data_IF_985046702274
#
_entry.id   IF_985046702274
#
_cell.length_a   1.000
_cell.length_b   1.000
_cell.length_c   1.000
_cell.angle_alpha   90.00
_cell.angle_beta   90.00
_cell.angle_gamma   90.00
#
_symmetry.space_group_name_H-M   'P 1'
#
loop_
_entity.id
_entity.type
_entity.pdbx_description
1 polymer ?
#
# COMPACT_ATOMS: atom_id res chain seq x y z
N UNK A 1 -40.08 -23.54 -0.94
CA UNK A 1 -39.16 -23.60 0.31
C UNK A 1 -38.74 -22.73 0.56
N UNK A 2 -39.03 -21.73 1.89
CA UNK A 2 -38.41 -20.55 2.32
C UNK A 2 -37.15 -20.79 3.35
N UNK A 3 -36.26 -20.23 2.80
CA UNK A 3 -35.05 -19.76 3.44
C UNK A 3 -34.98 -18.90 4.16
N UNK A 4 -35.14 -19.34 6.02
CA UNK A 4 -34.60 -18.66 6.83
C UNK A 4 -33.52 -17.79 6.70
N UNK A 5 -34.05 -16.35 6.79
CA UNK A 5 -32.35 -15.36 6.90
C UNK A 5 -33.02 -15.11 8.45
N UNK A 6 -31.68 -15.41 9.08
CA UNK A 6 -32.05 -15.24 10.91
C UNK A 6 -31.21 -14.20 10.82
N UNK A 7 -32.14 -13.50 11.67
CA UNK A 7 -31.90 -11.93 11.73
C UNK A 7 -31.19 -11.39 13.10
N UNK A 8 -30.10 -11.40 13.73
CA UNK A 8 -29.48 -11.26 14.16
C UNK A 8 -29.98 -10.38 14.90
N UNK A 9 -30.39 -10.95 16.61
CA UNK A 9 -30.76 -9.72 17.54
C UNK A 9 -29.93 -8.35 17.94
N UNK A 10 -30.42 -7.50 18.32
CA UNK A 10 -29.07 -6.40 18.14
C UNK A 10 -28.35 -6.27 19.33
N UNK A 11 -28.70 -7.33 20.59
CA UNK A 11 -28.06 -7.73 21.75
C UNK A 11 -27.26 -8.33 21.27
N UNK A 12 -27.37 -9.74 20.46
CA UNK A 12 -26.03 -10.69 20.12
C UNK A 12 -25.27 -9.79 18.74
N UNK A 13 -25.58 -8.96 17.94
CA UNK A 13 -24.59 -8.50 17.46
C UNK A 13 -23.79 -7.69 18.47
N UNK A 14 -24.54 -6.60 19.37
CA UNK A 14 -23.45 -5.72 20.36
C UNK A 14 -22.77 -6.66 21.34
N UNK A 15 -22.89 -8.08 21.40
CA UNK A 15 -21.98 -9.31 22.23
C UNK A 15 -20.85 -9.51 21.86
N UNK A 16 -21.53 -10.04 19.88
CA UNK A 16 -20.36 -10.07 19.35
C UNK A 16 -19.08 -8.70 18.58
N UNK A 17 -19.60 -7.92 18.35
CA UNK A 17 -18.42 -6.64 18.64
C UNK A 17 -17.68 -6.90 20.23
N UNK A 18 -18.75 -6.64 20.84
CA UNK A 18 -17.28 -6.54 22.37
C UNK A 18 -16.74 -7.80 22.28
N UNK A 19 -17.09 -9.31 22.07
CA UNK A 19 -15.95 -10.37 22.35
C UNK A 19 -15.10 -10.18 21.05
N UNK A 20 -15.38 -9.30 20.25
CA UNK A 20 -13.98 -9.20 18.69
C UNK A 20 -13.11 -8.17 19.63
N UNK A 21 -13.62 -7.02 20.03
CA UNK A 21 -13.21 -5.88 20.68
C UNK A 21 -12.16 -6.75 21.62
N UNK A 22 -12.37 -7.66 22.77
CA UNK A 22 -11.88 -8.30 23.60
C UNK A 22 -11.20 -8.98 23.21
N UNK A 23 -11.13 -9.92 22.49
CA UNK A 23 -10.33 -10.48 21.68
C UNK A 23 -8.62 -9.77 21.09
N UNK A 24 -9.37 -8.36 20.84
CA UNK A 24 -7.98 -8.10 19.96
C UNK A 24 -7.60 -7.11 20.90
N UNK A 25 -8.02 -6.75 21.85
CA UNK A 25 -7.75 -6.41 23.18
C UNK A 25 -6.64 -7.59 23.57
N UNK A 26 -6.78 -8.77 23.94
CA UNK A 26 -5.90 -9.83 24.45
C UNK A 26 -5.04 -10.43 23.64
N UNK A 27 -5.05 -9.91 21.91
CA UNK A 27 -4.10 -9.90 21.21
C UNK A 27 -3.22 -8.73 21.12
N UNK A 28 -3.45 -7.79 21.38
CA UNK A 28 -2.24 -6.97 21.85
C UNK A 28 -1.61 -7.06 22.75
N UNK A 29 -2.29 -7.15 23.85
CA UNK A 29 -1.76 -7.62 25.49
C UNK A 29 -0.32 -8.63 24.96
N UNK A 30 -0.65 -9.69 24.43
CA UNK A 30 0.04 -11.17 24.20
C UNK A 30 1.54 -10.31 23.52
N UNK A 31 0.97 -9.57 22.31
CA UNK A 31 1.75 -8.98 21.49
C UNK A 31 2.91 -8.07 22.18
N UNK A 32 2.47 -7.56 23.31
CA UNK A 32 3.18 -6.78 23.53
C UNK A 32 4.58 -7.19 24.87
N UNK A 33 3.51 -8.49 25.28
CA UNK A 33 4.57 -9.29 26.41
C UNK A 33 5.43 -9.77 25.48
N UNK A 34 5.52 -10.04 24.45
CA UNK A 34 6.27 -10.74 23.67
C UNK A 34 7.68 -9.47 22.72
N UNK A 35 7.08 -8.67 22.43
CA UNK A 35 8.20 -7.63 21.89
C UNK A 35 8.69 -6.83 23.38
N UNK A 36 7.84 -7.01 24.82
CA UNK A 36 8.77 -6.13 25.85
C UNK A 36 9.50 -7.11 26.96
N UNK A 37 9.78 -8.08 26.64
CA UNK A 37 10.65 -9.01 27.50
C UNK A 37 11.81 -8.40 28.31
N UNK A 38 11.89 -8.35 29.47
CA UNK A 38 12.69 -7.92 30.26
C UNK A 38 14.39 -8.10 29.28
N UNK A 39 15.18 -6.78 28.96
CA UNK A 39 16.49 -7.22 28.20
C UNK A 39 17.24 -5.99 28.85
N UNK A 40 18.88 -6.10 28.95
CA UNK A 40 19.61 -5.44 29.60
C UNK A 40 20.59 -4.89 27.63
N UNK A 41 21.10 -4.01 27.92
CA UNK A 41 22.00 -3.29 26.91
C UNK A 41 23.92 -2.91 27.62
N UNK A 42 24.66 -3.14 27.22
CA UNK A 42 24.72 -4.22 26.58
C UNK A 42 24.79 -5.52 26.48
N UNK A 43 24.31 -6.36 25.46
CA UNK A 43 23.72 -7.45 25.48
C UNK A 43 25.03 -8.51 24.31
N UNK A 44 25.05 -10.10 24.82
CA UNK A 44 25.43 -10.75 23.38
C UNK A 44 24.57 -11.09 23.08
N UNK A 45 24.69 -11.87 21.55
CA UNK A 45 23.74 -12.34 20.85
C UNK A 45 23.14 -13.79 21.23
N UNK A 46 24.20 -15.05 21.86
CA UNK A 46 23.61 -15.79 22.36
C UNK A 46 22.44 -15.76 23.10
N UNK A 47 22.51 -14.95 24.66
CA UNK A 47 21.89 -14.14 25.63
C UNK A 47 20.58 -13.47 24.79
N UNK A 48 20.63 -12.63 23.78
CA UNK A 48 19.54 -12.24 22.64
C UNK A 48 18.40 -13.22 22.29
N UNK A 49 18.95 -13.64 21.74
CA UNK A 49 18.86 -14.75 21.27
C UNK A 49 18.27 -16.32 22.21
N UNK A 50 18.33 -16.58 23.67
CA UNK A 50 18.44 -17.67 24.65
C UNK A 50 16.52 -16.87 25.30
N UNK A 51 16.65 -15.43 25.11
CA UNK A 51 14.92 -15.02 25.16
C UNK A 51 13.94 -15.50 24.25
N UNK A 52 14.28 -15.79 23.22
CA UNK A 52 13.45 -16.04 22.48
C UNK A 52 12.40 -17.76 22.65
N UNK A 53 11.81 -17.74 21.90
CA UNK A 53 11.08 -19.10 22.06
C UNK A 53 11.31 -20.01 20.99
N UNK A 54 11.43 -21.18 21.06
CA UNK A 54 11.86 -22.59 20.09
C UNK A 54 11.55 -21.98 19.08
N UNK A 55 10.11 -21.32 18.28
CA UNK A 55 9.20 -21.52 17.10
C UNK A 55 9.80 -19.90 16.41
N UNK A 56 10.29 -18.81 17.29
CA UNK A 56 10.74 -17.67 17.52
C UNK A 56 12.02 -18.21 16.57
N UNK A 57 12.86 -18.21 17.15
CA UNK A 57 14.56 -19.27 16.68
C UNK A 57 14.41 -20.47 15.50
N UNK A 58 13.19 -21.05 15.62
CA UNK A 58 12.69 -21.58 14.35
C UNK A 58 12.53 -20.46 12.81
N UNK A 59 11.91 -19.69 13.36
CA UNK A 59 11.33 -18.45 12.04
C UNK A 59 12.45 -17.66 11.66
N UNK A 60 13.77 -17.77 12.64
CA UNK A 60 14.90 -16.72 12.44
C UNK A 60 15.28 -17.77 11.36
N UNK A 61 15.50 -19.37 11.79
CA UNK A 61 16.11 -19.96 10.81
C UNK A 61 15.69 -20.12 9.53
N UNK A 62 14.39 -20.02 9.73
CA UNK A 62 13.84 -20.18 8.10
C UNK A 62 14.22 -19.30 7.31
N UNK A 63 14.42 -17.99 7.90
CA UNK A 63 14.55 -16.43 7.53
C UNK A 63 16.02 -16.14 6.82
N UNK A 64 16.89 -17.33 7.31
CA UNK A 64 18.24 -17.00 7.01
C UNK A 64 18.48 -18.16 6.00
N UNK A 65 17.44 -18.68 5.75
CA UNK A 65 17.49 -20.40 4.78
C UNK A 65 18.27 -21.06 5.24
N UNK A 66 18.42 -21.21 6.15
CA UNK A 66 19.36 -22.96 6.70
C UNK A 66 18.65 -23.62 6.75
N UNK A 67 18.80 -24.59 6.00
CA UNK A 67 18.38 -26.41 6.31
C UNK A 67 18.51 -27.10 7.02
N UNK A 68 17.79 -28.39 6.99
CA UNK A 68 18.72 -29.72 8.16
C UNK A 68 18.57 -29.56 9.24
N UNK A 69 17.65 -28.36 9.69
CA UNK A 69 18.52 -27.85 11.46
C UNK A 69 16.61 -27.47 12.45
N UNK A 70 15.45 -27.99 11.62
CA UNK A 70 14.44 -28.40 12.26
C UNK A 70 14.19 -28.98 13.86
N UNK A 71 14.95 -30.03 13.82
CA UNK A 71 14.94 -31.17 14.83
C UNK A 71 16.04 -30.82 16.00
N UNK A 72 16.76 -29.88 15.91
CA UNK A 72 17.52 -28.95 17.10
C UNK A 72 16.49 -28.94 18.09
N UNK A 73 17.56 -28.61 19.08
CA UNK A 73 17.13 -28.84 20.68
C UNK A 73 17.14 -27.07 20.66
N UNK A 74 16.78 -26.13 21.49
CA UNK A 74 16.73 -24.37 21.67
C UNK A 74 18.10 -24.40 21.84
N UNK A 75 19.00 -24.81 22.55
CA UNK A 75 20.37 -24.90 23.18
C UNK A 75 21.39 -24.97 21.66
N UNK A 76 21.11 -26.11 21.02
CA UNK A 76 21.82 -26.51 19.81
C UNK A 76 21.56 -25.61 18.72
N UNK A 77 20.32 -25.06 18.70
CA UNK A 77 19.82 -24.03 17.97
C UNK A 77 19.97 -22.97 17.66
N UNK A 78 20.23 -21.92 18.95
CA UNK A 78 20.65 -20.68 19.30
C UNK A 78 22.12 -20.83 18.91
N UNK A 79 23.24 -21.81 19.65
CA UNK A 79 24.57 -21.97 19.19
C UNK A 79 24.83 -21.57 17.43
N UNK A 80 24.09 -22.51 16.82
CA UNK A 80 23.79 -22.60 15.23
C UNK A 80 23.64 -21.22 14.71
N UNK A 81 22.63 -20.75 15.23
CA UNK A 81 22.06 -19.35 15.15
C UNK A 81 23.00 -18.18 15.43
N UNK A 82 23.68 -18.39 16.24
CA UNK A 82 24.69 -17.23 17.06
C UNK A 82 25.81 -17.04 15.78
N UNK A 83 26.30 -18.28 15.60
CA UNK A 83 27.48 -18.90 14.31
C UNK A 83 26.72 -17.85 13.26
N UNK A 84 25.92 -18.49 12.55
CA UNK A 84 25.17 -17.87 11.57
C UNK A 84 24.79 -16.66 11.11
N UNK A 85 24.32 -16.09 12.15
CA UNK A 85 24.37 -14.58 12.04
C UNK A 85 25.36 -13.64 12.16
N UNK A 86 26.41 -14.26 13.35
CA UNK A 86 27.72 -13.60 12.87
C UNK A 86 28.45 -13.78 11.26
N UNK A 87 29.07 -15.16 11.22
CA UNK A 87 28.94 -15.21 9.68
C UNK A 87 28.43 -14.95 8.47
N UNK A 88 27.50 -14.24 8.26
CA UNK A 88 26.73 -14.13 7.46
C UNK A 88 26.01 -12.32 7.78
N UNK A 89 26.84 -11.31 8.81
CA UNK A 89 25.85 -10.46 9.22
C UNK A 89 26.13 -9.33 8.02
N UNK A 90 26.95 -8.97 7.03
CA UNK A 90 27.47 -8.55 5.84
C UNK A 90 26.37 -8.26 4.48
N UNK A 91 25.73 -10.25 4.50
CA UNK A 91 25.02 -10.72 3.31
C UNK A 91 23.61 -10.12 4.11
N UNK A 92 23.23 -10.19 5.61
CA UNK A 92 22.19 -9.88 5.91
C UNK A 92 21.83 -8.75 5.98
N UNK A 93 22.99 -7.62 6.22
CA UNK A 93 22.89 -6.30 5.66
C UNK A 93 22.41 -5.66 4.57
N UNK A 94 22.66 -6.26 3.11
CA UNK A 94 22.63 -6.48 1.91
C UNK A 94 21.22 -6.82 1.31
N UNK A 95 20.44 -7.49 2.29
CA UNK A 95 19.16 -7.40 1.71
C UNK A 95 18.20 -6.63 2.80
N UNK A 96 18.76 -5.30 3.45
CA UNK A 96 17.96 -4.60 3.86
C UNK A 96 17.70 -3.37 2.92
N UNK A 97 16.35 -2.77 3.15
CA UNK A 97 16.41 -1.58 2.81
C UNK A 97 17.06 -0.02 3.50
N UNK A 98 17.14 1.03 2.62
CA UNK A 98 17.94 1.66 3.51
C UNK A 98 17.32 1.93 4.73
N UNK A 99 16.16 1.98 4.82
CA UNK A 99 15.60 2.14 6.36
C UNK A 99 16.00 1.16 7.58
N UNK A 100 15.86 0.26 7.29
CA UNK A 100 16.35 -0.86 8.00
C UNK A 100 17.51 -0.81 8.37
N UNK A 101 18.03 -0.59 7.07
CA UNK A 101 20.38 -0.53 7.44
C UNK A 101 20.40 0.72 8.56
N UNK A 102 19.39 1.73 8.23
CA UNK A 102 19.71 3.01 8.68
C UNK A 102 19.37 2.58 10.45
N UNK A 103 18.90 1.93 10.64
CA UNK A 103 18.46 1.44 12.26
C UNK A 103 19.45 0.77 12.61
N UNK A 104 19.49 -0.08 11.79
CA UNK A 104 21.02 -0.76 12.52
C UNK A 104 22.58 0.05 12.49
N UNK A 105 23.05 0.67 11.43
CA UNK A 105 23.66 1.92 11.65
C UNK A 105 23.49 2.77 12.94
N UNK A 106 22.73 3.21 12.66
CA UNK A 106 22.25 4.47 14.69
C UNK A 106 22.20 3.38 15.35
N UNK A 107 22.11 1.89 15.65
CA UNK A 107 22.04 1.30 17.11
C UNK A 107 23.44 1.16 17.11
N UNK A 108 24.67 0.37 16.06
CA UNK A 108 25.63 0.59 16.26
C UNK A 108 26.18 1.83 16.83
N UNK A 109 26.40 2.90 16.15
CA UNK A 109 26.58 4.48 16.48
C UNK A 109 26.52 4.83 17.58
N UNK A 110 25.18 3.83 18.01
CA UNK A 110 25.06 4.37 19.78
C UNK A 110 25.31 3.20 20.82
N UNK A 111 26.15 2.15 20.57
CA UNK A 111 26.78 1.43 21.39
C UNK A 111 26.08 0.27 21.86
N UNK A 112 25.14 0.33 20.55
CA UNK A 112 24.06 -0.92 20.21
C UNK A 112 22.79 -0.80 20.78
N UNK A 113 22.47 0.16 21.12
CA UNK A 113 21.16 0.26 21.90
C UNK A 113 20.06 1.73 21.36
N UNK A 114 18.78 1.82 21.10
CA UNK A 114 18.24 2.72 21.10
C UNK A 114 16.49 2.50 21.61
N UNK A 115 16.18 4.17 21.67
CA UNK A 115 14.70 3.89 22.09
C UNK A 115 13.85 3.31 21.76
N UNK A 116 12.76 2.48 21.19
CA UNK A 116 12.08 2.06 20.62
C UNK A 116 10.56 3.15 20.52
N UNK A 117 10.34 4.21 21.21
CA UNK A 117 9.16 5.05 20.68
C UNK A 117 9.25 5.87 19.10
N UNK A 118 10.82 5.71 18.52
CA UNK A 118 11.05 6.45 17.11
C UNK A 118 11.18 5.11 16.26
N UNK A 119 10.53 4.26 16.40
CA UNK A 119 10.02 3.02 15.25
C UNK A 119 8.91 2.87 15.31
N UNK A 120 8.19 2.11 14.04
CA UNK A 120 7.00 1.42 14.10
C UNK A 120 7.53 -0.10 14.51
N UNK A 121 6.33 -0.89 14.89
CA UNK A 121 6.25 -2.08 15.59
C UNK A 121 6.55 -3.03 14.53
N UNK A 122 6.34 -2.75 13.13
CA UNK A 122 6.37 -3.29 12.14
C UNK A 122 7.88 -3.63 11.49
N UNK A 123 8.75 -2.26 11.72
CA UNK A 123 10.46 -2.58 11.54
C UNK A 123 10.41 -3.05 12.46
N UNK A 124 10.34 -3.26 13.41
CA UNK A 124 11.29 -3.63 14.51
C UNK A 124 10.84 -5.35 14.52
N UNK A 125 9.43 -5.66 14.06
CA UNK A 125 9.48 -6.94 14.05
C UNK A 125 10.27 -7.80 12.62
N UNK A 126 10.46 -6.93 11.95
CA UNK A 126 11.32 -7.52 10.18
C UNK A 126 12.40 -7.54 10.74
N UNK A 127 13.47 -6.45 11.40
CA UNK A 127 14.88 -6.97 11.88
C UNK A 127 14.68 -8.12 12.57
N UNK A 128 14.07 -8.12 13.67
CA UNK A 128 13.83 -9.27 14.66
C UNK A 128 13.74 -10.98 13.65
N UNK A 129 12.90 -10.73 12.50
CA UNK A 129 13.11 -12.38 11.80
C UNK A 129 14.20 -12.36 11.51
N UNK A 130 15.51 -11.52 11.35
CA UNK A 130 17.07 -12.00 10.97
C UNK A 130 17.85 -12.14 11.79
N UNK A 131 17.23 -11.98 13.53
CA UNK A 131 17.97 -12.37 14.63
C UNK A 131 19.19 -11.54 14.49
N UNK A 132 18.98 -10.10 14.47
CA UNK A 132 20.01 -9.21 14.34
C UNK A 132 19.84 -8.06 15.14
N UNK A 133 18.23 -7.80 15.20
CA UNK A 133 17.94 -6.72 16.46
C UNK A 133 16.71 -7.15 17.14
N UNK A 134 16.70 -6.64 18.72
CA UNK A 134 15.81 -7.27 19.36
C UNK A 134 15.16 -6.50 20.12
N UNK A 135 14.18 -6.57 20.82
CA UNK A 135 13.24 -5.32 21.39
C UNK A 135 13.37 -5.66 22.98
N UNK A 136 12.86 -5.29 23.89
CA UNK A 136 12.99 -5.25 25.24
C UNK A 136 12.67 -4.30 25.77
N UNK A 137 12.55 -4.34 27.28
CA UNK A 137 12.47 -3.35 28.63
C UNK A 137 13.10 -3.67 29.24
N UNK A 138 14.15 -2.35 29.73
CA UNK A 138 14.86 -2.18 30.58
C UNK A 138 14.62 -0.96 31.85
N UNK A 139 14.44 -1.04 32.96
CA UNK A 139 13.72 -0.14 34.32
C UNK A 139 12.64 0.82 33.73
N UNK A 140 11.40 -0.10 32.90
CA UNK A 140 10.67 0.98 32.16
C UNK A 140 10.32 1.63 30.28
N UNK A 141 12.12 1.77 29.98
CA UNK A 141 12.42 2.15 28.77
C UNK A 141 12.29 0.94 27.94
N UNK A 142 11.26 0.90 26.78
CA UNK A 142 11.47 0.27 25.64
C UNK A 142 12.77 0.49 24.47
N UNK A 143 13.18 -0.84 24.74
CA UNK A 143 14.68 -0.75 24.04
C UNK A 143 14.21 -1.36 22.79
N UNK A 144 14.84 -1.25 21.37
CA UNK A 144 15.89 -1.77 20.29
C UNK A 144 17.31 -2.21 20.55
N UNK A 145 17.51 -3.40 20.14
CA UNK A 145 19.05 -3.40 20.71
C UNK A 145 19.43 -4.33 19.94
N UNK A 146 20.98 -3.79 19.46
CA UNK A 146 21.97 -4.76 18.25
C UNK A 146 22.93 -5.10 19.34
N UNK A 147 22.90 -6.69 19.59
CA UNK A 147 23.86 -7.10 19.97
C UNK A 147 25.15 -7.16 20.22
N UNK A 148 26.16 -7.30 21.21
CA UNK A 148 27.46 -6.36 21.32
C UNK A 148 28.57 -6.85 19.68
N UNK A 149 28.61 -8.17 19.40
CA UNK A 149 29.34 -8.69 18.53
C UNK A 149 28.94 -8.24 17.54
N UNK A 150 27.53 -7.91 17.01
CA UNK A 150 26.82 -7.23 15.46
C UNK A 150 27.38 -5.63 15.78
N UNK A 151 27.50 -5.27 16.63
CA UNK A 151 27.73 -3.53 17.02
C UNK A 151 29.43 -3.85 16.36
N UNK A 152 29.86 -4.55 16.64
CA UNK A 152 31.85 -4.87 16.99
C UNK A 152 31.72 -5.45 15.13
N UNK A 153 31.30 -6.34 14.67
CA UNK A 153 31.03 -6.58 13.07
C UNK A 153 30.76 -5.37 12.28
N UNK A 154 30.24 -4.36 12.60
CA UNK A 154 29.62 -3.44 12.33
C UNK A 154 30.03 -2.67 11.74
N UNK A 155 31.46 -2.39 11.93
CA UNK A 155 32.31 -1.58 11.83
C UNK A 155 33.44 -1.72 11.14
N UNK A 156 33.20 -3.35 11.13
CA UNK A 156 34.66 -4.13 10.16
C UNK A 156 33.99 -3.82 8.61
N UNK A 157 32.93 -3.98 8.74
CA UNK A 157 32.18 -4.47 6.93
C UNK A 157 32.71 -2.88 6.26
N UNK A 158 32.87 -3.43 4.56
CA UNK A 158 32.77 -2.71 3.66
C UNK A 158 31.60 -1.95 3.77
N UNK A 159 31.05 -0.58 3.99
CA UNK A 159 29.76 -0.78 3.97
C UNK A 159 29.26 -0.14 2.44
N UNK A 160 30.51 -0.09 1.12
CA UNK A 160 30.55 0.38 0.12
C UNK A 160 29.28 -0.67 -0.71
N UNK A 161 29.71 -1.32 -0.79
CA UNK A 161 29.26 -2.44 -1.15
C UNK A 161 28.15 -3.12 -0.40
N UNK A 162 27.84 -3.06 0.66
CA UNK A 162 26.13 -2.97 1.30
C UNK A 162 25.65 -2.27 0.73
N UNK A 163 25.72 -0.85 0.61
CA UNK A 163 25.01 0.54 0.54
C UNK A 163 24.66 0.13 -0.62
N UNK A 164 24.94 -0.14 -1.33
CA UNK A 164 25.02 -0.27 -3.34
C UNK A 164 23.92 -1.35 -3.53
N UNK A 165 23.32 -2.40 -2.86
CA UNK A 165 23.20 -3.65 -2.90
C UNK A 165 21.43 -2.93 -1.97
N UNK A 166 21.28 -2.12 -0.88
CA UNK A 166 20.52 -1.67 0.05
C UNK A 166 19.87 -0.57 -0.80
N UNK A 167 20.50 0.08 -1.51
CA UNK A 167 19.92 1.30 -2.34
C UNK A 167 18.90 0.45 -3.83
N UNK A 168 19.28 -0.04 -3.94
CA UNK A 168 18.95 -1.20 -5.53
C UNK A 168 17.71 -1.90 -4.15
N UNK A 169 17.77 -2.54 -2.78
CA UNK A 169 16.39 -2.63 -2.96
C UNK A 169 15.41 -2.11 -2.38
N UNK A 170 15.39 -0.83 -1.78
CA UNK A 170 15.37 0.15 -1.35
C UNK A 170 13.78 0.98 -2.93
N UNK A 171 14.93 0.57 -3.94
CA UNK A 171 14.37 1.62 -5.35
C UNK A 171 13.39 0.42 -5.75
N UNK A 172 13.49 -1.19 -5.65
CA UNK A 172 12.55 -1.83 -5.90
C UNK A 172 11.46 -2.02 -5.03
N UNK A 173 11.72 -1.69 -3.69
CA UNK A 173 10.41 -1.44 -3.08
C UNK A 173 9.57 -0.10 -3.30
N UNK A 174 9.93 0.52 -3.12
CA UNK A 174 9.78 1.51 -3.88
C UNK A 174 8.89 1.76 -4.82
N UNK A 175 9.80 1.55 -6.01
CA UNK A 175 9.32 1.09 -7.44
C UNK A 175 7.78 0.49 -7.89
N UNK A 176 7.59 -0.94 -6.34
CA UNK A 176 7.05 -1.34 -6.55
C UNK A 176 5.61 -0.83 -5.49
N UNK A 177 6.03 -0.26 -4.48
CA UNK A 177 4.81 0.52 -4.13
C UNK A 177 4.04 1.60 -4.87
N UNK A 178 4.97 1.96 -5.60
CA UNK A 178 4.60 3.34 -6.30
C UNK A 178 3.60 2.84 -7.83
N UNK A 179 4.46 1.96 -8.54
CA UNK A 179 3.51 1.14 -9.35
C UNK A 179 2.17 0.56 -9.07
N UNK A 180 2.13 -0.18 -7.76
CA UNK A 180 0.54 -0.62 -6.85
C UNK A 180 -0.27 0.87 -6.49
N UNK A 181 0.54 1.69 -5.69
CA UNK A 181 -0.53 3.14 -5.43
C UNK A 181 -1.04 3.61 -6.89
N UNK A 182 -0.96 3.49 -8.01
CA UNK A 182 -1.16 4.00 -9.09
C UNK A 182 -2.25 3.43 -9.82
N UNK A 183 -1.64 2.00 -9.81
CA UNK A 183 -2.32 0.69 -10.52
C UNK A 183 -3.69 -0.36 -10.28
N UNK A 184 -2.96 -0.27 -8.95
CA UNK A 184 -4.43 -0.81 -7.77
C UNK A 184 -3.68 -2.55 -7.74
N UNK A 185 -3.93 -3.16 -9.34
CA UNK A 185 -3.48 -4.50 -9.02
C UNK A 185 -2.32 -4.77 -10.11
N UNK A 186 -1.31 -5.74 -10.43
CA UNK A 186 -0.75 -6.19 -11.56
C UNK A 186 0.15 -7.84 -11.14
N UNK A 187 -0.28 -8.58 -12.51
CA UNK A 187 0.21 -9.70 -12.66
C UNK A 187 1.28 -9.55 -11.90
N UNK A 188 2.22 -10.42 -11.32
CA UNK A 188 3.81 -10.55 -11.17
C UNK A 188 4.53 -10.21 -12.40
N UNK A 189 4.41 -10.69 -13.60
CA UNK A 189 4.80 -10.54 -14.78
C UNK A 189 4.82 -9.09 -15.03
N UNK A 190 3.70 -8.87 -15.06
CA UNK A 190 3.31 -7.13 -15.44
C UNK A 190 4.37 -6.24 -14.34
N UNK A 191 4.61 -6.37 -12.84
CA UNK A 191 4.98 -6.17 -12.15
C UNK A 191 6.54 -6.25 -12.33
N UNK A 192 7.43 -7.36 -12.92
CA UNK A 192 8.35 -7.50 -12.88
C UNK A 192 8.51 -6.83 -14.30
N UNK A 193 8.19 -6.88 -15.38
CA UNK A 193 8.24 -6.27 -16.57
C UNK A 193 8.24 -4.28 -16.29
N UNK A 194 7.66 -3.72 -15.39
CA UNK A 194 7.33 -2.85 -14.87
C UNK A 194 8.70 -2.24 -14.50
N UNK A 195 9.16 -3.08 -12.82
CA UNK A 195 9.93 -2.19 -12.39
C UNK A 195 11.62 -2.58 -13.20
N UNK A 196 11.73 -3.52 -13.93
CA UNK A 196 12.63 -4.02 -14.40
C UNK A 196 12.96 -2.57 -15.84
N UNK A 197 11.47 -2.18 -16.66
CA UNK A 197 11.28 -0.65 -16.97
C UNK A 197 11.94 0.38 -16.63
N UNK A 198 11.88 0.47 -15.24
CA UNK A 198 12.13 1.81 -14.47
C UNK A 198 13.27 1.73 -13.91
N UNK A 199 13.74 0.71 -13.28
CA UNK A 199 14.71 0.59 -12.29
C UNK A 199 16.22 1.08 -12.92
N UNK A 200 16.66 1.42 -12.03
CA UNK A 200 18.41 1.53 -12.63
C UNK A 200 18.88 0.43 -12.52
N UNK A 201 18.92 -0.84 -11.65
CA UNK A 201 19.47 -1.63 -11.43
C UNK A 201 18.84 -2.92 -12.52
N UNK A 202 20.12 -3.86 -12.38
CA UNK A 202 19.37 -5.05 -13.69
C UNK A 202 18.94 -6.18 -12.60
N UNK A 203 17.72 -6.77 -13.32
CA UNK A 203 16.82 -7.38 -12.59
C UNK A 203 16.93 -8.85 -12.90
N UNK A 204 17.36 -9.51 -11.18
CA UNK A 204 17.07 -10.50 -10.53
C UNK A 204 15.89 -11.32 -10.17
N UNK A 205 14.80 -11.75 -10.78
CA UNK A 205 13.47 -11.97 -10.78
C UNK A 205 13.10 -12.88 -9.21
N UNK A 206 14.24 -13.56 -8.98
CA UNK A 206 14.29 -14.67 -7.57
C UNK A 206 14.86 -13.49 -6.34
N UNK A 207 15.68 -12.53 -6.64
CA UNK A 207 16.67 -11.56 -5.75
C UNK A 207 15.31 -10.40 -5.27
N UNK A 208 14.50 -10.04 -6.77
CA UNK A 208 13.53 -9.31 -6.75
C UNK A 208 12.06 -10.04 -5.54
N UNK A 209 11.73 -10.95 -5.99
CA UNK A 209 10.76 -11.37 -5.37
C UNK A 209 11.13 -11.64 -3.69
N UNK A 210 12.14 -11.80 -3.28
CA UNK A 210 12.60 -12.52 -1.82
C UNK A 210 12.30 -10.66 -1.41
N UNK A 211 12.88 -9.80 -1.80
CA UNK A 211 13.13 -8.37 -1.30
C UNK A 211 11.82 -8.24 -1.08
N UNK A 212 10.88 -8.30 -2.83
CA UNK A 212 9.52 -7.74 -1.95
C UNK A 212 8.72 -8.80 -0.86
N UNK A 213 9.09 -10.02 -0.89
CA UNK A 213 8.39 -10.64 0.17
C UNK A 213 8.65 -10.06 1.36
N UNK A 214 10.08 -9.82 1.52
CA UNK A 214 10.63 -9.51 2.47
C UNK A 214 10.22 -8.23 3.25
N UNK A 215 9.67 -7.25 2.18
CA UNK A 215 9.34 -5.59 2.52
C UNK A 215 8.04 -5.94 2.56
N UNK A 216 6.84 -6.75 2.11
CA UNK A 216 5.51 -6.59 2.62
C UNK A 216 5.82 -7.32 3.91
N UNK A 217 6.38 -7.80 4.65
CA UNK A 217 6.47 -8.01 6.42
C UNK A 217 6.77 -6.80 7.18
N UNK A 218 7.79 -5.81 6.41
CA UNK A 218 8.40 -4.94 6.97
C UNK A 218 7.19 -3.44 7.04
N UNK A 219 5.98 -3.53 5.90
CA UNK A 219 5.87 -2.00 5.38
C UNK A 219 3.95 -2.19 5.10
N UNK A 220 3.64 -3.65 5.34
CA UNK A 220 2.50 -3.94 5.18
C UNK A 220 1.45 -3.55 3.75
N UNK A 221 1.95 -2.79 3.11
CA UNK A 221 0.98 -2.06 1.92
C UNK A 221 1.00 -3.19 0.65
N UNK A 222 1.52 -4.62 1.01
CA UNK A 222 1.83 -5.05 -0.35
C UNK A 222 0.87 -6.21 -0.13
N UNK A 223 -0.24 -6.95 -0.55
CA UNK A 223 -0.89 -8.13 -1.11
C UNK A 223 -0.65 -8.94 -1.79
N UNK A 224 -0.53 -10.38 -1.49
CA UNK A 224 -0.22 -11.31 -3.01
C UNK A 224 -1.18 -12.11 -3.12
N UNK A 225 -2.22 -12.56 -4.16
CA UNK A 225 -3.14 -13.39 -4.12
C UNK A 225 -2.44 -14.03 -5.57
N UNK A 226 -4.02 -15.13 -6.20
CA UNK A 226 -3.86 -15.78 -7.21
C UNK A 226 -3.76 -14.72 -8.60
N UNK A 227 -4.50 -13.91 -8.44
CA UNK A 227 -4.51 -12.32 -9.72
C UNK A 227 -3.13 -12.20 -9.50
N UNK A 228 -2.16 -12.17 -8.67
CA UNK A 228 -1.09 -11.45 -8.22
C UNK A 228 -0.78 -10.19 -7.55
N UNK A 229 -0.03 -9.12 -7.46
CA UNK A 229 0.76 -8.67 -6.54
C UNK A 229 -0.41 -7.71 -6.48
N UNK A 230 -1.10 -6.44 -5.53
CA UNK A 230 -2.04 -5.73 -5.20
C UNK A 230 -1.83 -5.00 -3.97
N UNK A 231 -2.17 -3.30 -4.19
CA UNK A 231 -1.73 -2.13 -3.49
C UNK A 231 -2.82 -2.87 -2.25
N UNK A 232 -2.54 -2.72 -0.62
CA UNK A 232 -3.04 -3.00 0.59
C UNK A 232 -4.60 -2.75 0.49
N UNK A 233 -5.01 -1.21 -0.15
CA UNK A 233 -6.71 -0.94 0.22
C UNK A 233 -7.33 -1.12 -1.11
N UNK A 234 -6.53 -2.08 -1.84
CA UNK A 234 -7.87 -2.97 -2.78
C UNK A 234 -8.87 -3.50 -2.23
N UNK A 235 -10.15 -2.94 -2.72
CA UNK A 235 -11.34 -4.15 -2.11
C UNK A 235 -11.28 -5.24 -3.14
N UNK A 236 -11.29 -5.09 -4.70
CA UNK A 236 -12.00 -6.47 -5.57
C UNK A 236 -10.50 -6.62 -6.33
N UNK A 237 -9.01 -7.20 -6.10
CA UNK A 237 -7.93 -7.29 -7.17
C UNK A 237 -8.63 -8.14 -8.43
N UNK A 238 -9.33 -8.84 -8.34
CA UNK A 238 -10.06 -9.76 -9.35
C UNK A 238 -11.13 -8.65 -10.35
N UNK A 239 -11.95 -8.03 -9.92
CA UNK A 239 -12.38 -7.37 -11.09
C UNK A 239 -11.34 -6.09 -11.80
N UNK A 240 -10.32 -5.87 -10.71
CA UNK A 240 -9.06 -4.87 -11.24
C UNK A 240 -8.48 -5.57 -12.82
N UNK A 241 -7.45 -6.98 -12.34
CA UNK A 241 -7.03 -7.24 -13.24
C UNK A 241 -7.95 -8.15 -14.28
N UNK A 242 -8.83 -8.58 -14.31
CA UNK A 242 -10.03 -8.65 -15.47
C UNK A 242 -10.38 -7.37 -16.28
N UNK A 243 -10.39 -6.47 -15.50
CA UNK A 243 -10.68 -5.16 -16.19
C UNK A 243 -9.46 -4.57 -17.25
N UNK A 244 -8.59 -4.94 -16.33
CA UNK A 244 -7.36 -4.32 -17.24
C UNK A 244 -7.03 -5.43 -18.71
N UNK A 245 -7.63 -6.87 -18.02
CA UNK A 245 -7.20 -7.75 -19.57
C UNK A 245 -8.13 -7.21 -20.78
N UNK A 246 -9.28 -7.22 -20.11
CA UNK A 246 -10.61 -6.97 -21.47
C UNK A 246 -10.82 -6.22 -22.07
N UNK A 247 -9.73 -4.42 -21.58
CA UNK A 247 -9.55 -3.50 -21.77
C UNK A 247 -8.14 -3.40 -22.63
N UNK A 248 -8.13 -4.21 -23.44
CA UNK A 248 -6.23 -4.09 -24.36
C UNK A 248 -6.12 -3.20 -25.03
N UNK A 249 -7.17 -2.31 -25.74
CA UNK A 249 -6.93 -0.88 -26.75
C UNK A 249 -6.81 0.56 -25.36
N UNK A 250 -6.69 0.20 -24.34
CA UNK A 250 -6.06 0.96 -23.58
C UNK A 250 -4.49 0.83 -22.45
N UNK A 251 -3.83 1.67 -22.80
CA UNK A 251 -2.36 1.00 -22.24
C UNK A 251 -2.42 1.86 -20.68
N UNK A 252 -1.27 1.37 -20.25
CA UNK A 252 -1.16 1.76 -18.82
C UNK A 252 -1.17 3.00 -18.60
N UNK A 253 -0.95 4.02 -18.01
CA UNK A 253 -0.78 5.65 -17.72
C UNK A 253 0.61 5.59 -17.58
N UNK A 254 1.26 6.16 -18.47
CA UNK A 254 3.02 6.36 -18.37
C UNK A 254 3.19 6.87 -17.66
N UNK A 255 3.54 6.66 -16.15
CA UNK A 255 4.02 7.27 -15.13
C UNK A 255 5.97 7.58 -15.50
N UNK A 256 6.50 8.74 -14.92
CA UNK A 256 7.65 8.58 -15.08
C UNK A 256 8.47 8.08 -14.03
N UNK A 257 9.53 7.70 -13.89
CA UNK A 257 10.39 6.96 -12.67
C UNK A 257 10.36 7.56 -11.09
N UNK A 258 10.33 9.05 -11.34
CA UNK A 258 10.26 9.83 -10.21
C UNK A 258 8.91 9.84 -9.42
N UNK A 259 8.12 9.95 -10.38
CA UNK A 259 6.50 9.66 -9.75
C UNK A 259 6.43 8.46 -9.06
N UNK A 260 6.63 7.43 -9.64
CA UNK A 260 6.76 5.90 -9.28
C UNK A 260 7.16 6.26 -7.82
N UNK A 261 8.94 6.11 -7.66
CA UNK A 261 9.35 5.95 -6.83
C UNK A 261 8.73 7.16 -5.38
N UNK A 262 8.53 8.28 -5.63
CA UNK A 262 8.10 9.37 -4.88
C UNK A 262 6.76 8.61 -4.40
N UNK A 263 5.80 8.20 -4.95
CA UNK A 263 4.21 7.46 -4.42
C UNK A 263 4.96 6.37 -3.72
N UNK A 264 5.91 5.44 -3.93
CA UNK A 264 6.08 4.36 -3.33
C UNK A 264 6.93 4.70 -2.02
N UNK A 265 6.94 5.84 -1.52
CA UNK A 265 7.46 6.40 -0.22
C UNK A 265 6.35 6.07 0.92
N UNK A 266 6.33 5.35 1.96
CA UNK A 266 5.18 5.13 3.06
C UNK A 266 4.80 6.10 3.71
N UNK A 267 3.16 6.42 3.43
CA UNK A 267 2.80 7.49 4.16
C UNK A 267 2.47 8.29 2.60
N UNK A 268 3.13 8.36 1.36
CA UNK A 268 2.67 8.99 0.34
C UNK A 268 0.77 9.15 -0.16
N UNK A 269 0.58 10.58 -0.31
CA UNK A 269 -0.91 11.09 -0.97
C UNK A 269 -0.26 12.00 -1.93
N UNK A 270 -1.39 11.88 -3.21
CA UNK A 270 -1.27 12.59 -4.19
C UNK A 270 -2.22 14.04 -3.74
N UNK A 271 -1.82 14.33 -3.06
CA UNK A 271 -2.25 16.08 -3.20
C UNK A 271 -2.05 16.75 -4.32
N UNK A 272 -3.28 16.64 -5.20
CA UNK A 272 -2.56 17.01 -6.23
C UNK A 272 -4.22 18.60 -6.29
N UNK A 273 -3.66 19.05 -7.63
CA UNK A 273 -4.26 20.77 -7.89
C UNK A 273 -6.02 20.08 -7.02
N UNK A 274 -6.81 19.55 -8.00
CA UNK A 274 -8.03 19.08 -6.99
C UNK A 274 -8.03 18.60 -5.90
N UNK A 275 -7.50 18.23 -4.82
CA UNK A 275 -7.47 17.94 -3.32
C UNK A 275 -7.10 19.02 -2.79
N UNK A 276 -5.35 20.12 -3.47
CA UNK A 276 -5.67 21.04 -2.18
C UNK A 276 -6.75 22.17 -2.31
N UNK A 277 -7.48 22.58 -3.75
CA UNK A 277 -8.28 23.15 -3.55
C UNK A 277 -9.29 22.56 -2.98
N UNK A 278 -9.89 21.40 -2.92
CA UNK A 278 -11.08 21.37 -2.12
C UNK A 278 -10.52 20.79 -0.21
N UNK A 279 -9.17 21.02 -0.09
CA UNK A 279 -8.91 21.25 1.30
C UNK A 279 -8.76 22.64 1.60
N UNK A 280 -8.59 23.63 0.67
CA UNK A 280 -8.76 24.94 1.20
C UNK A 280 -10.42 25.34 1.24
N UNK A 281 -11.37 24.77 0.27
CA UNK A 281 -12.72 24.86 0.89
C UNK A 281 -13.24 24.39 1.69
N UNK A 282 -12.91 23.16 2.28
CA UNK A 282 -13.08 22.27 3.46
C UNK A 282 -13.00 23.52 4.56
N UNK A 283 -11.55 23.65 5.01
CA UNK A 283 -10.83 24.55 5.83
C UNK A 283 -11.45 26.14 6.61
N UNK A 284 -11.26 26.17 5.21
CA UNK A 284 -12.22 27.87 4.98
C UNK A 284 -13.67 27.97 5.28
N UNK A 285 -14.32 27.00 5.20
CA UNK A 285 -15.43 27.05 4.96
C UNK A 285 -16.70 26.25 6.03
N UNK A 286 -15.98 25.18 6.58
CA UNK A 286 -16.42 24.70 7.80
C UNK A 286 -15.40 24.49 9.12
N UNK A 287 -16.19 24.06 10.30
CA UNK A 287 -15.31 24.00 11.40
C UNK A 287 -14.96 22.91 11.31
N UNK A 288 -13.84 22.13 10.88
CA UNK A 288 -12.77 21.16 10.72
C UNK A 288 -11.43 21.65 10.72
N UNK A 289 -10.49 20.68 11.39
CA UNK A 289 -9.12 21.21 11.59
C UNK A 289 -8.57 20.13 10.04
N UNK A 290 -7.60 20.58 9.93
CA UNK A 290 -6.38 20.57 9.32
C UNK A 290 -6.16 18.46 8.91
N UNK A 291 -6.17 18.06 10.10
CA UNK A 291 -6.27 16.33 10.08
C UNK A 291 -7.23 15.70 9.62
N UNK A 292 -8.66 16.79 10.39
CA UNK A 292 -9.69 15.92 9.90
C UNK A 292 -10.31 16.46 8.44
N UNK A 293 -9.72 17.10 7.70
CA UNK A 293 -9.92 17.14 6.69
C UNK A 293 -9.23 16.52 5.45
N UNK A 294 -7.69 16.06 6.16
CA UNK A 294 -6.98 15.60 5.21
C UNK A 294 -7.61 14.17 4.96
N UNK A 295 -7.84 13.60 5.75
CA UNK A 295 -8.39 12.23 6.54
C UNK A 295 -9.66 12.27 5.56
N UNK A 296 -10.61 13.12 5.80
CA UNK A 296 -11.77 12.89 4.43
C UNK A 296 -11.40 12.96 3.32
N UNK A 297 -10.55 13.86 3.25
CA UNK A 297 -9.97 13.42 1.32
C UNK A 297 -9.39 12.08 0.93
N UNK A 298 -8.26 12.15 1.80
CA UNK A 298 -7.50 10.70 1.54
C UNK A 298 -8.37 9.57 1.94
N UNK A 299 -9.96 9.36 2.79
CA UNK A 299 -10.73 8.41 2.19
C UNK A 299 -11.64 8.29 0.99
N UNK A 300 -12.04 9.69 0.55
CA UNK A 300 -12.84 10.12 -0.50
C UNK A 300 -12.22 9.96 -1.18
N UNK A 301 -10.30 9.82 -1.66
CA UNK A 301 -9.52 9.56 -2.83
C UNK A 301 -9.58 7.80 -2.95
N UNK A 302 -9.04 7.59 -2.13
CA UNK A 302 -9.33 6.24 -2.05
C UNK A 302 -10.63 4.92 -2.27
N UNK A 303 -11.86 6.06 -1.75
CA UNK A 303 -12.68 5.18 -2.35
C UNK A 303 -13.02 5.38 -4.02
N UNK A 304 -13.03 6.77 -4.47
CA UNK A 304 -12.92 6.67 -5.86
C UNK A 304 -11.35 5.86 -6.74
N UNK A 305 -10.73 5.81 -6.24
CA UNK A 305 -9.84 4.52 -6.66
C UNK A 305 -10.11 3.70 -6.65
N UNK A 306 -10.97 2.56 -5.62
CA UNK A 306 -12.01 1.80 -5.70
C UNK A 306 -13.32 1.70 -6.62
N UNK A 307 -13.15 2.95 -7.40
CA UNK A 307 -14.09 2.80 -8.55
C UNK A 307 -15.73 2.93 -7.49
N UNK A 308 -15.48 3.84 -6.28
CA UNK A 308 -16.94 3.48 -6.13
C UNK A 308 -17.61 5.15 -6.75
N UNK A 309 -19.33 4.52 -6.88
CA UNK A 309 -20.12 5.57 -7.78
C UNK A 309 -19.95 7.14 -7.23
N UNK A 310 -20.09 8.75 -8.01
CA UNK A 310 -19.96 9.83 -7.42
C UNK A 310 -21.95 9.81 -6.91
N UNK A 311 -22.20 9.17 -7.19
CA UNK A 311 -23.99 9.00 -6.53
C UNK A 311 -23.88 8.90 -4.72
N UNK A 312 -23.10 7.48 -4.62
CA UNK A 312 -22.92 6.83 -3.47
C UNK A 312 -21.71 7.90 -2.75
N UNK A 313 -20.86 8.19 -2.98
CA UNK A 313 -20.42 9.41 -2.52
C UNK A 313 -20.72 10.35 -1.76
N UNK A 314 -21.55 11.33 -2.74
CA UNK A 314 -22.88 12.19 -2.32
C UNK A 314 -23.37 12.18 -1.24
N UNK A 315 -24.12 10.76 -1.50
CA UNK A 315 -24.50 10.36 0.17
C UNK A 315 -23.96 10.34 1.38
N UNK A 316 -22.71 9.78 1.14
CA UNK A 316 -21.68 9.24 2.21
C UNK A 316 -21.46 10.76 2.82
N UNK A 317 -21.51 11.96 1.72
CA UNK A 317 -21.07 13.32 1.91
C UNK A 317 -22.02 14.08 3.02
N UNK A 318 -23.29 13.72 2.74
CA UNK A 318 -24.32 14.20 3.08
C UNK A 318 -24.78 13.77 4.62
N UNK A 319 -24.42 12.31 4.36
CA UNK A 319 -24.67 12.36 6.01
C UNK A 319 -23.33 12.77 6.59
N UNK A 320 -22.09 13.07 6.56
CA UNK A 320 -21.30 13.59 7.07
C UNK A 320 -21.61 15.20 7.58
N UNK A 321 -21.87 15.85 6.57
CA UNK A 321 -21.69 16.97 6.61
C UNK A 321 -23.35 18.16 6.83
N UNK A 322 -23.09 18.67 7.64
CA UNK A 322 -24.54 19.58 7.77
C UNK A 322 -24.80 20.67 7.10
N UNK A 323 -25.64 20.65 5.48
CA UNK A 323 -25.26 22.10 4.53
C UNK A 323 -26.22 22.91 5.43
N UNK A 324 -25.82 23.95 5.23
CA UNK A 324 -26.93 25.40 5.74
C UNK A 324 -27.88 26.09 4.56
N UNK A 325 -27.40 25.67 3.44
CA UNK A 325 -28.16 26.39 2.24
C UNK A 325 -28.05 25.18 0.49
N UNK A 326 -28.96 25.34 0.05
CA UNK A 326 -28.38 24.98 -1.23
C UNK A 326 -27.61 25.30 -2.41
N UNK A 327 -27.35 26.87 -1.78
CA UNK A 327 -25.66 27.18 -2.62
C UNK A 327 -24.43 26.39 -1.85
N UNK A 328 -24.48 25.76 -0.69
CA UNK A 328 -23.66 25.80 -0.14
C UNK A 328 -23.28 24.53 -0.63
N UNK A 329 -24.34 23.66 -0.54
CA UNK A 329 -24.71 22.48 -1.03
C UNK A 329 -24.18 21.95 -2.51
N UNK A 330 -24.06 22.83 -3.16
CA UNK A 330 -23.87 22.81 -4.60
C UNK A 330 -22.32 23.18 -4.48
N UNK A 331 -21.76 24.44 -4.28
CA UNK A 331 -20.48 24.38 -3.99
C UNK A 331 -19.36 23.32 -3.51
N UNK A 332 -19.95 23.09 -2.31
CA UNK A 332 -19.29 21.17 -1.97
C UNK A 332 -19.12 20.40 -2.89
N UNK A 333 -20.48 19.75 -4.09
CA UNK A 333 -20.33 19.13 -5.00
C UNK A 333 -19.79 19.52 -5.97
N UNK A 334 -19.58 20.84 -6.65
CA UNK A 334 -18.30 21.42 -7.48
C UNK A 334 -16.86 21.15 -7.16
N UNK A 335 -16.58 21.38 -5.68
CA UNK A 335 -15.56 20.91 -5.44
C UNK A 335 -15.08 18.94 -5.68
N UNK A 336 -16.08 18.31 -5.42
CA UNK A 336 -16.52 17.24 -5.44
C UNK A 336 -16.05 16.31 -6.39
N UNK A 337 -16.83 17.07 -7.81
CA UNK A 337 -16.74 16.52 -8.85
C UNK A 337 -15.30 16.92 -9.52
N UNK A 338 -14.78 17.93 -9.28
CA UNK A 338 -13.41 18.36 -9.72
C UNK A 338 -12.64 17.49 -9.25
N UNK A 339 -12.18 16.98 -7.51
CA UNK A 339 -11.61 15.98 -7.33
C UNK A 339 -11.51 14.73 -7.88
N UNK A 340 -12.90 14.60 -7.94
CA UNK A 340 -13.44 13.21 -8.56
C UNK A 340 -12.93 12.74 -10.21
N UNK A 341 -13.29 13.87 -10.67
CA UNK A 341 -12.70 13.98 -11.76
C UNK A 341 -10.87 13.49 -12.30
N UNK A 342 -10.36 13.96 -11.48
CA UNK A 342 -9.14 13.92 -11.15
C UNK A 342 -7.77 13.26 -10.43
N UNK A 343 -9.15 12.29 -9.75
CA UNK A 343 -8.56 11.41 -8.94
C UNK A 343 -8.47 9.66 -9.78
N UNK A 344 -7.11 9.67 -9.37
CA UNK A 344 -6.88 8.05 -10.35
C UNK A 344 -7.71 7.32 -9.89
N UNK A 345 -8.06 6.30 -11.03
CA UNK A 345 -8.78 5.20 -10.49
C UNK A 345 -8.37 3.57 -11.53
N UNK A 346 -8.01 2.57 -10.34
CA UNK A 346 -7.31 1.55 -10.85
C UNK A 346 -8.14 0.65 -11.96
N UNK A 347 -9.45 0.45 -12.04
CA UNK A 347 -9.77 0.12 -13.34
C UNK A 347 -9.27 0.42 -14.51
N UNK A 348 -9.03 2.17 -14.04
CA UNK A 348 -8.66 2.52 -15.35
C UNK A 348 -7.23 2.65 -15.91
N UNK A 349 -6.47 1.80 -14.89
CA UNK A 349 -4.87 1.51 -15.76
C UNK A 349 -4.04 2.63 -15.10
N UNK A 350 -4.45 3.38 -14.12
CA UNK A 350 -3.69 4.68 -13.81
C UNK A 350 -4.31 5.66 -13.94
N UNK A 351 -5.18 6.06 -15.04
CA UNK A 351 -5.70 7.06 -15.71
C UNK A 351 -6.47 7.83 -14.67
N UNK A 352 -6.82 9.05 -14.85
CA UNK A 352 -7.90 10.09 -13.80
C UNK A 352 -9.70 9.97 -15.05
N UNK A 353 -10.25 9.94 -14.93
CA UNK A 353 -11.70 10.10 -15.23
C UNK A 353 -11.55 11.27 -16.49
N UNK A 354 -10.80 12.06 -16.32
CA UNK A 354 -10.57 13.28 -17.37
C UNK A 354 -9.52 12.38 -18.63
N UNK A 355 -8.34 12.40 -18.06
CA UNK A 355 -6.92 11.66 -18.39
C UNK A 355 -8.00 11.12 -19.70
N UNK A 356 -8.49 9.45 -19.40
CA UNK A 356 -9.00 8.49 -20.28
C UNK A 356 -10.19 9.27 -21.09
N UNK A 357 -10.95 10.38 -20.81
CA UNK A 357 -11.41 11.01 -22.03
C UNK A 357 -10.59 11.79 -23.16
N UNK A 358 -9.74 12.35 -22.47
CA UNK A 358 -8.62 13.11 -23.84
C UNK A 358 -7.71 12.19 -24.48
N UNK A 359 -7.50 10.97 -23.85
CA UNK A 359 -6.88 9.73 -24.65
C UNK A 359 -8.04 9.39 -25.65
N UNK A 360 -9.03 8.82 -25.00
CA UNK A 360 -9.74 8.63 -26.06
C UNK A 360 -10.50 9.72 -27.44
N UNK A 361 -10.49 10.52 -26.68
CA UNK A 361 -10.89 11.84 -28.25
C UNK A 361 -9.37 11.67 -29.02
N UNK A 362 -8.41 11.64 -28.57
CA UNK A 362 -6.99 12.00 -29.33
C UNK A 362 -6.80 10.74 -30.55
N UNK A 363 -7.40 9.10 -29.64
CA UNK A 363 -7.64 8.20 -30.46
C UNK A 363 -8.61 8.34 -31.36
N UNK A 364 -9.57 8.88 -31.47
CA UNK A 364 -10.62 8.93 -32.39
C UNK A 364 -10.23 10.05 -33.08
N UNK A 365 -9.55 11.31 -32.95
CA UNK A 365 -8.81 12.44 -33.95
C UNK A 365 -7.90 11.50 -34.73
N UNK A 366 -7.08 10.41 -34.40
CA UNK A 366 -6.03 10.30 -35.48
C UNK A 366 -6.40 9.18 -36.30
N UNK A 367 -7.59 8.13 -35.57
CA UNK A 367 -8.21 7.03 -36.27
C UNK A 367 -8.86 7.90 -37.43
N UNK A 368 -9.62 9.20 -37.40
CA UNK A 368 -10.42 10.09 -38.21
C UNK A 368 -9.41 11.05 -39.33
N UNK A 369 -8.40 10.50 -39.03
CA UNK A 369 -7.27 10.98 -40.54
C UNK A 369 -7.16 10.35 -42.02
N UNK A 370 -8.00 9.51 -41.70
CA UNK A 370 -8.22 8.34 -42.99
C UNK A 370 -9.84 8.61 -43.20
N UNK A 371 -10.15 9.29 -44.39
CA UNK A 371 -10.78 9.68 -45.36
C UNK A 371 -12.04 10.93 -44.82
N UNK A 372 -12.63 12.08 -45.68
CA UNK A 372 -13.39 12.61 -44.98
C UNK A 372 -15.06 12.20 -45.98
N UNK A 373 -15.39 11.79 -44.84
CA UNK A 373 -17.52 11.58 -44.53
C UNK A 373 -17.75 12.53 -44.32
N UNK A 374 -18.73 13.47 -44.93
CA UNK A 374 -19.65 14.46 -44.25
C UNK A 374 -20.61 14.02 -43.23
N UNK A 375 -20.90 15.52 -42.76
CA UNK A 375 -22.02 15.50 -41.29
C UNK A 375 -21.64 15.28 -39.84
N UNK A 376 -20.91 15.70 -39.01
CA UNK A 376 -21.12 15.53 -37.98
C UNK A 376 -21.32 16.98 -37.55
N UNK A 377 -22.24 17.21 -37.07
CA UNK A 377 -23.23 18.53 -36.65
C UNK A 377 -22.61 18.90 -35.19
N UNK A 378 -22.12 19.51 -34.80
CA UNK A 378 -22.25 19.80 -32.99
C UNK A 378 -23.17 20.08 -32.49
N UNK A 379 -22.83 19.86 -30.71
CA UNK A 379 -24.25 19.81 -29.80
C UNK A 379 -24.40 21.09 -29.27
N UNK A 380 -24.33 22.37 -29.65
CA UNK A 380 -24.85 23.65 -29.56
C UNK A 380 -26.13 24.09 -30.65
N UNK A 381 -26.98 23.22 -30.88
CA UNK A 381 -27.77 23.17 -31.83
C UNK A 381 -29.30 22.44 -31.74
N UNK A 382 -30.32 22.76 -30.81
CA UNK A 382 -31.52 22.47 -30.17
C UNK A 382 -31.87 21.31 -31.85
N UNK A 383 -31.81 20.32 -32.18
CA UNK A 383 -32.21 19.70 -32.70
C UNK A 383 -33.08 18.47 -32.20
N UNK A 384 -34.61 18.48 -32.81
CA UNK A 384 -34.99 17.26 -32.92
C UNK A 384 -34.49 15.75 -32.78
N UNK A 385 -34.24 15.68 -31.87
CA UNK A 385 -33.96 13.71 -32.49
C UNK A 385 -35.81 13.40 -32.79
N UNK A 386 -35.29 12.27 -34.11
CA UNK A 386 -35.80 12.00 -33.94
C UNK A 386 -36.67 10.03 -33.49
N UNK A 387 -37.84 10.12 -33.79
CA UNK A 387 -38.52 8.66 -32.53
C UNK A 387 -37.80 7.72 -32.91
N UNK A 388 -36.81 7.43 -34.59
CA UNK A 388 -36.28 6.29 -34.58
C UNK A 388 -35.10 6.24 -34.56
N UNK A 389 -34.53 7.14 -34.33
CA UNK A 389 -32.82 7.61 -34.07
C UNK A 389 -32.49 6.93 -32.58
N UNK A 390 -31.09 6.66 -32.86
CA UNK A 390 -30.24 5.97 -31.66
C UNK A 390 -30.64 6.89 -30.19
N UNK A 391 -30.62 6.25 -29.04
CA UNK A 391 -31.26 7.40 -28.01
C UNK A 391 -30.12 7.52 -27.56
N UNK A 392 -29.73 8.86 -27.14
CA UNK A 392 -28.67 9.44 -26.46
C UNK A 392 -28.34 8.78 -25.09
N UNK A 393 -28.65 8.14 -24.59
CA UNK A 393 -28.59 7.67 -23.33
C UNK A 393 -27.15 6.24 -23.13
N UNK A 394 -26.66 6.34 -24.50
CA UNK A 394 -26.03 4.73 -24.69
C UNK A 394 -26.50 3.68 -24.52
N UNK A 395 -27.87 3.58 -24.92
CA UNK A 395 -28.73 2.43 -24.31
C UNK A 395 -28.19 1.23 -25.14
N UNK A 396 -28.07 1.64 -26.86
CA UNK A 396 -27.99 0.76 -27.63
C UNK A 396 -29.20 0.69 -28.21
N UNK A 397 -30.60 1.45 -28.01
CA UNK A 397 -32.35 0.95 -28.29
C UNK A 397 -32.60 2.44 -29.20
N UNK A 398 -33.53 2.92 -30.01
CA UNK A 398 -34.01 3.71 -30.58
C UNK A 398 -34.76 4.35 -29.49
N UNK A 399 -34.71 5.83 -30.37
CA UNK A 399 -35.03 6.88 -28.64
C UNK A 399 -36.72 6.44 -28.38
N UNK A 400 -37.66 6.19 -29.25
CA UNK A 400 -39.00 5.77 -28.79
C UNK A 400 -39.26 4.34 -27.78
N UNK A 401 -37.98 3.81 -27.92
CA UNK A 401 -38.26 2.69 -26.86
C UNK A 401 -37.25 2.74 -26.04
N UNK A 402 -36.83 3.74 -25.79
CA UNK A 402 -35.78 3.86 -23.92
C UNK A 402 -36.16 5.13 -23.68
N UNK A 403 -35.66 6.59 -24.15
CA UNK A 403 -36.05 7.61 -23.52
C UNK A 403 -37.06 8.57 -23.42
N UNK A 404 -37.85 8.12 -25.07
CA UNK A 404 -38.89 8.78 -25.44
C UNK A 404 -39.81 8.05 -25.35
N UNK A 405 -40.05 7.26 -24.02
CA UNK A 405 -41.76 6.62 -23.58
C UNK A 405 -41.88 7.47 -22.75
#
# INVERSE_FOLDING_TARGET
>A
MSKNRSIIDQKDFKNMLAAIEGMKEDAAKREALLLWRKIHSPIRLDEALARLTKDELTNIRQQLDIQRASSLRKAELIALLTDAIQGRFESILARLDIDAYRMIEKAAHHGGALAAANFEISQLRFLGTYGVMFTGEDEGDKLVVLPSELVALFHEIDHARVKDRVQRNTEWIHMTQGLLYFYGTLSTAQLIEKVTQYSSYDMDEMDFLKVIHDAKSCYEYIKFDENGVSYREVNDPEHIAYTHRTREDVPFYPFTREELLRAGVPGYVDRNKSYRQFFEFLTGHYDINNDEADTLLESSQLAIRNNRSLNDLILDAQQTFEFSSEDELRRFIDQFILMFNNTRVWVLKGYTPVQLREFAEEKEKASSQSQPKDNVISFNSRKKIGRNDPCPCGSGKKFKHCCGK
#
